data_IF_137283147584
#
_entry.id   IF_137283147584
#
_cell.length_a   1.000
_cell.length_b   1.000
_cell.length_c   1.000
_cell.angle_alpha   90.00
_cell.angle_beta   90.00
_cell.angle_gamma   90.00
#
_symmetry.space_group_name_H-M   'P 1'
#
loop_
_entity.id
_entity.type
_entity.pdbx_description
1 polymer ?
#
# COMPACT_ATOMS: atom_id res chain seq x y z
N UNK A 1 -12.22 20.07 -8.50
CA UNK A 1 -12.11 18.62 -8.51
C UNK A 1 -10.64 18.47 -7.43
N UNK A 2 -10.43 17.53 -6.58
CA UNK A 2 -9.33 17.04 -5.98
C UNK A 2 -8.14 16.74 -7.02
N UNK A 3 -7.13 17.08 -6.43
CA UNK A 3 -5.98 16.28 -7.54
C UNK A 3 -5.75 14.86 -7.75
N UNK A 4 -4.69 14.17 -8.33
CA UNK A 4 -4.45 12.82 -8.70
C UNK A 4 -3.85 12.64 -7.34
N UNK A 5 -3.04 13.62 -6.55
CA UNK A 5 -2.24 13.10 -5.50
C UNK A 5 -3.45 12.76 -4.27
N UNK A 6 -4.11 13.85 -4.61
CA UNK A 6 -5.58 13.51 -3.36
C UNK A 6 -6.08 12.53 -2.98
N UNK A 7 -6.67 12.17 -4.54
CA UNK A 7 -7.23 10.57 -4.43
C UNK A 7 -6.27 9.43 -4.46
N UNK A 8 -5.22 9.68 -4.95
CA UNK A 8 -4.18 8.51 -4.73
C UNK A 8 -4.09 8.56 -2.94
N UNK A 9 -3.86 9.47 -2.09
CA UNK A 9 -3.52 9.27 -0.89
C UNK A 9 -5.15 8.78 -0.09
N UNK A 10 -5.87 9.27 -0.71
CA UNK A 10 -7.73 8.93 0.18
C UNK A 10 -7.29 7.55 0.04
N UNK A 11 -7.22 6.63 -1.62
CA UNK A 11 -7.21 5.28 -1.99
C UNK A 11 -6.25 4.39 -1.31
N UNK A 12 -4.91 4.93 -0.56
CA UNK A 12 -3.99 4.86 0.36
C UNK A 12 -4.63 4.19 1.85
N UNK A 13 -5.43 5.26 2.18
CA UNK A 13 -5.91 5.60 3.40
C UNK A 13 -7.51 4.74 3.55
N UNK A 14 -7.84 4.12 2.74
CA UNK A 14 -9.30 3.50 2.64
C UNK A 14 -8.13 1.99 2.61
N UNK A 15 -7.20 1.67 2.26
CA UNK A 15 -6.41 0.21 2.14
C UNK A 15 -6.16 0.03 3.59
N UNK A 16 -5.35 0.81 4.11
CA UNK A 16 -4.81 1.00 5.10
C UNK A 16 -6.00 0.47 6.94
N UNK A 17 -7.20 1.65 6.13
CA UNK A 17 -8.42 1.04 7.41
C UNK A 17 -8.98 -0.36 7.19
N UNK A 18 -8.60 -1.29 5.82
CA UNK A 18 -9.46 -2.07 5.46
C UNK A 18 -8.37 -3.39 6.60
N UNK A 19 -6.87 -3.02 6.01
CA UNK A 19 -5.82 -3.70 7.35
C UNK A 19 -6.55 -3.98 8.55
N UNK A 20 -6.58 -2.56 9.30
CA UNK A 20 -6.64 -2.16 10.67
C UNK A 20 -7.86 -2.83 10.70
N UNK A 21 -8.67 -3.40 10.06
CA UNK A 21 -10.39 -3.90 10.34
C UNK A 21 -10.04 -5.66 10.71
N UNK A 22 -8.86 -5.90 9.89
CA UNK A 22 -8.60 -7.44 9.93
C UNK A 22 -7.22 -7.67 11.19
N UNK A 23 -6.92 -6.58 12.00
CA UNK A 23 -5.87 -6.48 12.96
C UNK A 23 -4.53 -6.78 12.36
N UNK A 24 -4.09 -6.09 11.54
CA UNK A 24 -3.13 -5.56 11.09
C UNK A 24 -2.11 -4.07 11.41
N UNK A 25 -1.22 -3.79 11.99
CA UNK A 25 -0.61 -2.56 11.80
C UNK A 25 -0.52 -2.35 10.62
N UNK A 26 -0.79 -0.70 10.65
CA UNK A 26 -0.24 -0.34 9.00
C UNK A 26 0.57 0.74 9.32
N UNK A 27 1.60 0.97 8.31
CA UNK A 27 2.83 1.80 8.40
C UNK A 27 2.99 2.29 6.62
N UNK A 28 2.66 3.50 6.47
CA UNK A 28 3.05 4.50 4.93
C UNK A 28 4.14 4.93 4.59
N UNK A 29 4.49 4.37 3.95
CA UNK A 29 5.28 5.44 3.29
C UNK A 29 5.27 6.63 3.31
N UNK A 30 6.62 7.44 3.41
CA UNK A 30 7.01 8.94 3.83
C UNK A 30 6.83 9.25 2.05
N UNK A 31 7.42 8.59 1.29
CA UNK A 31 7.48 9.25 -0.23
C UNK A 31 7.69 7.83 -1.11
N UNK A 32 6.47 7.10 -1.84
CA UNK A 32 6.55 6.08 -2.92
C UNK A 32 7.88 6.47 -4.10
N UNK A 33 8.29 7.62 -4.11
CA UNK A 33 9.28 8.26 -5.44
C UNK A 33 10.62 7.64 -4.98
N UNK A 34 10.86 7.76 -3.31
CA UNK A 34 12.33 7.26 -3.02
C UNK A 34 12.32 5.88 -3.25
N UNK A 35 11.71 5.09 -3.76
CA UNK A 35 12.41 3.61 -4.12
C UNK A 35 13.50 3.62 -4.82
N UNK A 36 14.51 2.65 -4.61
CA UNK A 36 15.44 2.37 -5.10
C UNK A 36 14.95 1.46 -6.72
N UNK A 37 15.82 2.16 -7.89
CA UNK A 37 15.54 1.83 -9.16
C UNK A 37 15.68 0.52 -9.22
N UNK A 38 14.55 -0.58 -10.18
CA UNK A 38 14.54 -1.75 -10.03
C UNK A 38 13.53 -2.26 -8.75
N UNK A 39 13.50 -1.71 -7.50
CA UNK A 39 12.18 -1.72 -6.56
C UNK A 39 11.04 -1.76 -7.31
N UNK A 40 9.92 -2.21 -6.76
CA UNK A 40 8.62 -2.06 -6.75
C UNK A 40 8.24 -0.98 -5.74
N UNK A 41 7.49 0.35 -5.77
CA UNK A 41 7.27 0.95 -4.90
C UNK A 41 6.23 0.61 -3.99
N UNK A 42 6.72 0.86 -2.70
CA UNK A 42 5.71 0.51 -1.62
C UNK A 42 5.17 1.72 -0.65
N UNK A 43 4.28 1.48 -0.77
CA UNK A 43 3.28 2.52 -0.45
C UNK A 43 2.93 2.80 1.35
N UNK A 44 2.78 0.87 1.48
CA UNK A 44 2.63 0.49 2.94
C UNK A 44 2.76 -0.83 3.33
N UNK A 45 3.55 -1.11 4.50
CA UNK A 45 4.06 -1.76 4.98
C UNK A 45 2.86 -2.10 6.25
N UNK A 46 2.74 -3.39 6.08
CA UNK A 46 1.54 -4.05 7.16
C UNK A 46 1.80 -5.56 8.19
N UNK A 47 1.89 -5.24 9.35
CA UNK A 47 2.12 -6.26 10.46
C UNK A 47 1.56 -6.90 10.81
N UNK A 48 1.33 -8.36 10.93
CA UNK A 48 0.36 -9.04 11.83
C UNK A 48 1.14 -10.06 12.16
N UNK A 49 0.83 -11.07 13.73
CA UNK A 49 1.24 -12.21 13.97
C UNK A 49 2.90 -12.62 13.71
N UNK A 50 3.84 -11.49 13.19
CA UNK A 50 5.34 -11.74 13.16
C UNK A 50 4.92 -11.74 11.61
N UNK A 51 4.32 -11.96 10.24
CA UNK A 51 4.60 -11.73 9.01
C UNK A 51 4.32 -10.11 8.31
N UNK A 52 4.89 -10.05 7.65
CA UNK A 52 4.85 -8.67 7.03
C UNK A 52 4.66 -8.68 5.41
N UNK A 53 3.72 -7.86 5.09
CA UNK A 53 3.44 -8.04 3.53
C UNK A 53 3.61 -6.16 3.10
N UNK A 54 4.29 -6.26 2.27
CA UNK A 54 4.58 -5.09 1.50
C UNK A 54 3.56 -4.74 0.65
N UNK A 55 3.10 -3.28 0.55
CA UNK A 55 1.61 -3.19 -0.38
C UNK A 55 2.29 -1.73 -1.53
N UNK A 56 2.26 -2.09 -2.89
CA UNK A 56 1.73 -0.92 -3.52
C UNK A 56 0.18 -1.18 -3.93
N UNK A 57 0.01 0.66 -3.87
CA UNK A 57 -1.43 1.09 -3.97
C UNK A 57 -1.88 1.61 -5.33
N UNK A 58 -1.87 0.60 -6.03
CA UNK A 58 -2.72 0.76 -7.57
C UNK A 58 -4.10 1.43 -7.84
N UNK A 59 -4.46 2.29 -7.89
CA UNK A 59 -6.07 2.26 -8.63
C UNK A 59 -6.28 2.34 -10.08
N UNK A 60 -6.93 1.57 -10.50
CA UNK A 60 -7.31 1.27 -11.94
C UNK A 60 -8.84 1.16 -11.85
N UNK A 61 -9.66 1.60 -12.92
CA UNK A 61 -10.94 1.32 -12.87
C UNK A 61 -11.68 0.60 -12.50
N UNK A 62 -11.29 -0.40 -12.62
CA UNK A 62 -12.17 -1.84 -12.81
C UNK A 62 -10.94 -3.47 -12.20
N UNK A 63 -9.89 -3.62 -11.56
CA UNK A 63 -9.43 -4.05 -11.22
C UNK A 63 -8.52 -3.82 -9.77
N UNK A 64 -8.95 -4.89 -8.79
CA UNK A 64 -8.21 -5.67 -7.35
C UNK A 64 -7.02 -6.32 -7.92
N UNK A 65 -5.68 -6.14 -7.78
CA UNK A 65 -5.10 -7.09 -8.28
C UNK A 65 -3.61 -7.50 -6.40
N UNK A 66 -3.96 -8.43 -5.88
CA UNK A 66 -3.39 -9.12 -4.97
C UNK A 66 -1.72 -9.79 -5.56
N UNK A 67 -0.87 -8.65 -5.42
CA UNK A 67 0.94 -9.32 -5.66
C UNK A 67 0.88 -9.55 -3.96
N UNK A 68 1.18 -10.78 -3.86
CA UNK A 68 1.90 -10.86 -2.74
C UNK A 68 3.69 -11.06 -2.85
N UNK A 69 4.70 -9.56 -2.72
CA UNK A 69 5.53 -10.12 -2.75
C UNK A 69 6.53 -11.33 -1.88
N UNK A 70 7.14 -12.03 -3.13
CA UNK A 70 7.58 -12.90 -2.33
C UNK A 70 8.41 -12.61 -1.15
N UNK A 71 8.33 -13.99 -0.26
CA UNK A 71 8.97 -14.08 0.91
C UNK A 71 10.86 -13.60 0.30
N UNK A 72 11.53 -12.65 1.25
CA UNK A 72 13.20 -12.76 0.96
C UNK A 72 13.61 -13.48 1.78
#
# INVERSE_FOLDING_TARGET
MPSSYVKGRSFEYNVRMKFAKHGYLSIRASSSKGTPKGQPPIDIIVVKEGKTIAVECKKRRREINIQVLKEL
#
